data_IF_286290201580
#
_entry.id   IF_286290201580
#
_cell.length_a   1.000
_cell.length_b   1.000
_cell.length_c   1.000
_cell.angle_alpha   90.00
_cell.angle_beta   90.00
_cell.angle_gamma   90.00
#
_symmetry.space_group_name_H-M   'P 1'
#
loop_
_entity.id
_entity.type
_entity.pdbx_description
1 polymer ?
#
# COMPACT_ATOMS: atom_id res chain seq x y z
N UNK A 1 -7.03 -27.30 -10.43
CA UNK A 1 -7.11 -26.51 -9.11
C UNK A 1 -5.97 -27.10 -7.78
N UNK A 2 -5.62 -28.57 -7.85
CA UNK A 2 -4.54 -29.06 -7.50
C UNK A 2 -3.01 -28.63 -7.76
N UNK A 3 -2.71 -28.37 -8.79
CA UNK A 3 -1.79 -28.09 -9.64
C UNK A 3 -1.75 -26.82 -8.96
N UNK A 4 -2.68 -25.75 -9.11
CA UNK A 4 -2.69 -24.41 -8.35
C UNK A 4 -1.71 -24.35 -6.88
N UNK A 5 -2.56 -25.21 -6.32
CA UNK A 5 -1.84 -25.41 -5.05
C UNK A 5 -0.61 -25.96 -4.51
N UNK A 6 -0.31 -26.83 -5.69
CA UNK A 6 1.54 -27.20 -5.74
C UNK A 6 2.06 -25.72 -5.93
N UNK A 7 1.93 -25.22 -7.06
CA UNK A 7 2.50 -23.98 -7.71
C UNK A 7 2.58 -22.96 -6.12
N UNK A 8 1.27 -22.68 -5.78
CA UNK A 8 1.16 -22.22 -4.74
C UNK A 8 2.45 -22.61 -3.48
N UNK A 9 2.61 -24.17 -2.99
CA UNK A 9 3.52 -24.48 -2.14
C UNK A 9 4.68 -23.94 -2.22
N UNK A 10 5.26 -24.30 -3.39
CA UNK A 10 6.41 -24.07 -4.40
C UNK A 10 6.94 -22.47 -4.17
N UNK A 11 6.52 -21.90 -4.23
CA UNK A 11 6.47 -20.36 -4.25
C UNK A 11 6.34 -19.37 -2.90
N UNK A 12 5.77 -20.37 -1.85
CA UNK A 12 5.79 -19.81 -0.71
C UNK A 12 6.60 -20.49 0.47
N UNK A 13 7.15 -21.70 0.27
CA UNK A 13 7.50 -22.98 1.25
C UNK A 13 6.66 -22.90 2.47
N UNK A 14 5.57 -22.63 2.43
CA UNK A 14 4.40 -22.97 3.54
C UNK A 14 3.74 -24.28 3.67
N UNK A 15 3.28 -25.05 4.77
CA UNK A 15 2.97 -25.95 4.91
C UNK A 15 1.93 -25.60 5.93
N UNK A 16 0.27 -26.53 5.17
CA UNK A 16 -0.89 -26.17 5.50
C UNK A 16 -1.30 -26.04 6.76
N UNK A 17 -0.18 -26.34 7.50
CA UNK A 17 -0.19 -26.55 9.40
C UNK A 17 -0.24 -25.15 9.79
N UNK A 18 0.34 -24.18 9.08
CA UNK A 18 0.84 -22.14 9.60
C UNK A 18 -0.64 -21.47 9.33
N UNK A 19 -1.81 -22.24 8.97
CA UNK A 19 -2.90 -21.25 8.08
C UNK A 19 -2.99 -20.97 9.84
N UNK A 20 -3.99 -19.50 10.28
CA UNK A 20 -4.60 -19.09 10.94
C UNK A 20 -5.90 -19.65 11.24
N UNK A 21 -6.45 -20.23 12.33
CA UNK A 21 -7.85 -20.97 12.12
C UNK A 21 -8.87 -19.93 12.57
N UNK A 22 -10.05 -19.77 11.91
CA UNK A 22 -11.05 -18.68 12.33
C UNK A 22 -11.00 -18.83 13.93
N UNK A 23 -11.54 -17.87 14.67
CA UNK A 23 -11.08 -17.07 15.90
C UNK A 23 -12.01 -15.98 16.35
N UNK A 24 -13.06 -16.09 16.98
CA UNK A 24 -14.20 -14.83 17.16
C UNK A 24 -13.06 -14.07 18.65
N UNK A 25 -12.72 -13.15 18.57
CA UNK A 25 -12.27 -11.94 19.35
C UNK A 25 -13.14 -10.96 20.29
N UNK A 26 -14.24 -10.51 19.70
CA UNK A 26 -15.12 -10.00 20.40
C UNK A 26 -15.75 -9.70 21.79
N UNK A 27 -15.23 -11.01 22.39
CA UNK A 27 -14.73 -10.63 23.62
C UNK A 27 -13.70 -9.35 24.63
N UNK A 28 -12.99 -9.71 23.55
CA UNK A 28 -11.36 -8.72 23.93
C UNK A 28 -11.29 -7.59 24.02
N UNK A 29 -12.74 -6.73 22.90
CA UNK A 29 -12.74 -5.77 22.22
C UNK A 29 -12.61 -4.58 23.24
N UNK A 30 -11.64 -3.82 23.29
CA UNK A 30 -12.07 -2.28 24.24
C UNK A 30 -12.66 -1.46 23.75
N UNK A 31 -13.85 -0.51 25.23
CA UNK A 31 -14.36 0.61 24.40
C UNK A 31 -13.94 1.54 23.76
N UNK A 32 -13.93 2.02 22.81
CA UNK A 32 -13.51 2.71 21.89
C UNK A 32 -12.66 4.13 21.95
N UNK A 33 -11.82 4.49 22.11
CA UNK A 33 -10.80 5.66 22.13
C UNK A 33 -11.01 6.78 21.35
N UNK A 34 -11.23 7.53 21.44
CA UNK A 34 -11.17 8.94 20.55
C UNK A 34 -9.65 8.94 20.02
N UNK A 35 -9.58 9.00 18.72
CA UNK A 35 -8.59 9.29 17.99
C UNK A 35 -7.92 10.78 18.02
N UNK A 36 -6.64 10.53 18.50
CA UNK A 36 -6.01 12.11 18.70
C UNK A 36 -6.04 12.70 17.40
N UNK A 37 -6.45 13.94 17.44
CA UNK A 37 -6.55 15.00 16.44
C UNK A 37 -5.03 15.37 15.51
N UNK A 38 -3.78 15.50 16.35
CA UNK A 38 -2.73 15.35 16.02
C UNK A 38 -2.41 14.52 14.58
N UNK A 39 -3.33 13.14 14.79
CA UNK A 39 -2.79 12.51 13.71
C UNK A 39 -3.12 12.85 12.09
N UNK A 40 -4.25 13.88 11.66
CA UNK A 40 -4.61 14.21 10.54
C UNK A 40 -3.60 15.27 10.18
N UNK A 41 -2.75 15.90 11.24
CA UNK A 41 -2.46 17.50 10.83
C UNK A 41 -0.85 17.10 10.69
N UNK A 42 -0.42 15.63 10.87
CA UNK A 42 0.92 15.55 10.45
C UNK A 42 1.45 15.16 8.99
N UNK A 43 0.76 14.80 8.16
CA UNK A 43 0.73 14.19 6.58
C UNK A 43 1.52 12.89 6.26
N UNK A 44 1.54 12.88 5.52
CA UNK A 44 2.30 11.47 4.89
C UNK A 44 3.62 11.46 5.13
N UNK A 45 4.22 10.58 5.70
CA UNK A 45 5.95 10.33 6.01
C UNK A 45 6.97 10.96 4.58
N UNK A 46 5.83 10.67 3.61
CA UNK A 46 6.64 10.92 2.08
C UNK A 46 6.65 12.34 1.91
N UNK A 47 5.24 12.93 1.98
CA UNK A 47 4.96 14.51 2.31
C UNK A 47 5.23 15.32 3.43
N UNK A 48 5.98 14.90 3.97
CA UNK A 48 5.96 15.35 5.56
C UNK A 48 7.16 16.71 5.10
N UNK A 49 6.26 17.76 5.32
CA UNK A 49 6.88 19.03 5.48
C UNK A 49 8.09 19.75 6.76
N UNK A 50 9.11 19.98 6.68
CA UNK A 50 10.21 20.39 7.98
C UNK A 50 9.42 20.35 9.14
N UNK A 51 8.25 21.62 8.91
CA UNK A 51 7.44 22.29 9.98
C UNK A 51 6.54 21.23 10.53
N UNK A 52 6.35 20.43 9.90
CA UNK A 52 5.03 19.29 10.24
C UNK A 52 6.01 17.68 11.19
N UNK A 53 7.21 18.11 10.62
CA UNK A 53 8.73 17.37 11.35
C UNK A 53 8.69 17.80 12.64
N UNK A 54 8.60 19.31 13.16
CA UNK A 54 9.51 19.99 14.02
C UNK A 54 8.05 19.80 14.98
N UNK A 55 6.91 20.26 14.51
CA UNK A 55 5.42 20.07 15.50
C UNK A 55 5.30 18.28 15.69
N UNK A 56 5.64 17.39 15.29
CA UNK A 56 5.56 16.20 15.74
C UNK A 56 6.71 15.91 16.34
N UNK A 57 8.04 16.02 16.66
CA UNK A 57 8.68 16.24 17.41
C UNK A 57 8.61 16.99 19.05
N UNK A 58 7.40 17.86 18.64
CA UNK A 58 7.45 19.07 19.93
C UNK A 58 6.64 18.53 20.72
N UNK A 59 5.18 17.26 20.21
CA UNK A 59 3.99 16.75 20.72
C UNK A 59 4.81 15.10 21.26
N UNK A 60 5.84 14.73 20.55
CA UNK A 60 6.17 13.66 21.51
C UNK A 60 7.03 13.77 22.23
N UNK A 61 8.01 15.24 22.41
CA UNK A 61 8.16 15.89 24.12
C UNK A 61 7.88 15.68 24.82
N UNK A 62 6.44 16.97 24.60
CA UNK A 62 4.88 16.94 25.50
C UNK A 62 4.92 15.53 26.16
N UNK A 63 4.84 14.44 25.18
CA UNK A 63 4.02 13.23 26.02
C UNK A 63 5.56 12.95 26.76
N UNK A 64 6.53 12.86 26.54
CA UNK A 64 7.70 12.32 27.16
C UNK A 64 7.67 13.00 28.67
N UNK A 65 7.13 14.32 28.38
CA UNK A 65 7.75 15.36 29.83
C UNK A 65 6.77 14.93 30.74
N UNK A 66 6.02 14.29 31.36
CA UNK A 66 5.17 13.25 32.00
C UNK A 66 5.83 12.16 32.19
N UNK A 67 6.88 12.10 32.32
CA UNK A 67 7.90 10.73 32.94
C UNK A 67 7.94 11.02 34.09
N UNK A 68 8.11 9.79 35.12
CA UNK A 68 8.59 9.86 36.53
C UNK A 68 9.16 8.80 36.46
N UNK A 69 9.77 8.31 37.91
CA UNK A 69 10.67 7.79 38.65
C UNK A 69 9.76 6.23 38.47
N UNK A 70 8.81 5.74 37.99
CA UNK A 70 8.00 4.54 37.37
C UNK A 70 7.28 4.38 36.74
N UNK A 71 7.44 5.44 35.48
CA UNK A 71 7.22 5.48 34.31
C UNK A 71 8.06 4.86 33.30
N UNK A 72 7.84 3.83 32.43
CA UNK A 72 8.73 3.30 31.31
C UNK A 72 8.42 3.05 30.11
N UNK A 73 9.16 3.98 29.54
CA UNK A 73 8.72 4.33 27.85
C UNK A 73 9.11 3.50 26.83
N UNK A 74 8.38 3.10 25.71
CA UNK A 74 8.62 2.20 24.53
C UNK A 74 8.50 2.48 23.47
N UNK A 75 9.17 2.59 22.70
CA UNK A 75 9.27 2.94 21.01
C UNK A 75 9.21 1.52 20.20
N UNK A 76 8.09 1.11 19.52
CA UNK A 76 7.96 -0.23 18.75
C UNK A 76 7.34 0.07 17.27
N UNK A 77 8.34 -0.85 16.31
CA UNK A 77 8.29 -0.45 14.87
C UNK A 77 8.20 -2.30 14.38
N UNK A 78 7.66 -2.46 13.15
CA UNK A 78 7.56 -3.80 12.55
C UNK A 78 8.22 -3.23 11.17
N UNK A 79 9.23 -4.20 10.80
CA UNK A 79 9.27 -4.52 9.57
C UNK A 79 9.47 -5.14 8.65
N UNK A 80 8.95 -5.46 7.46
CA UNK A 80 8.94 -6.30 6.20
C UNK A 80 9.46 -6.34 5.15
N UNK A 81 10.51 -7.52 4.61
CA UNK A 81 11.15 -7.26 3.32
C UNK A 81 10.11 -7.77 2.07
N UNK A 82 9.61 -6.95 1.37
CA UNK A 82 8.15 -7.39 0.81
C UNK A 82 6.98 -6.93 1.67
N UNK A 83 5.66 -7.28 0.99
CA UNK A 83 4.49 -6.62 2.19
C UNK A 83 3.00 -7.49 1.61
N UNK A 84 3.33 -9.22 1.46
CA UNK A 84 4.20 -9.96 3.03
C UNK A 84 5.07 -10.06 2.75
N UNK A 85 5.85 -10.50 3.36
CA UNK A 85 7.36 -11.04 3.30
C UNK A 85 7.86 -11.26 4.52
N UNK A 86 9.60 -11.61 4.78
CA UNK A 86 9.82 -12.15 6.10
C UNK A 86 10.05 -10.54 6.91
N UNK A 87 8.92 -10.86 7.92
CA UNK A 87 8.81 -9.97 8.98
C UNK A 87 9.45 -9.83 10.48
N UNK A 88 10.00 -9.00 10.77
CA UNK A 88 10.10 -8.44 11.69
C UNK A 88 9.93 -7.63 12.61
N UNK A 89 10.04 -7.56 14.39
CA UNK A 89 9.84 -6.94 14.92
C UNK A 89 10.50 -5.85 15.90
N UNK A 90 10.83 -4.95 16.13
CA UNK A 90 11.99 -4.28 16.64
C UNK A 90 11.20 -3.84 18.29
N UNK A 91 11.64 -3.57 19.34
CA UNK A 91 10.83 -2.37 20.18
C UNK A 91 12.29 -2.13 21.32
N UNK A 92 12.61 -0.66 21.47
CA UNK A 92 13.37 -0.14 22.43
C UNK A 92 12.74 0.64 23.70
N UNK A 93 12.64 0.35 25.11
CA UNK A 93 12.18 0.43 26.42
C UNK A 93 13.53 1.12 26.98
N UNK A 94 12.91 2.25 27.48
CA UNK A 94 13.57 3.09 28.51
C UNK A 94 13.00 2.56 29.86
N UNK A 95 13.19 1.93 30.19
CA UNK A 95 12.87 1.57 32.43
C UNK A 95 13.15 2.57 33.15
N UNK A 96 12.29 2.67 34.26
CA UNK A 96 12.34 3.50 35.57
C UNK A 96 13.87 3.93 35.98
N UNK A 97 14.75 2.67 35.97
CA UNK A 97 16.30 2.10 36.38
C UNK A 97 17.47 3.12 35.44
N UNK A 98 16.68 3.88 34.48
CA UNK A 98 17.51 4.55 33.48
C UNK A 98 18.33 2.79 32.11
N UNK A 99 17.78 1.65 32.58
CA UNK A 99 18.37 0.77 31.64
C UNK A 99 17.26 0.83 30.16
N UNK A 100 18.36 0.63 29.22
CA UNK A 100 17.51 0.76 27.62
C UNK A 100 17.59 -1.19 27.47
N UNK A 101 16.54 -1.47 27.29
CA UNK A 101 16.13 -3.02 26.74
C UNK A 101 15.62 -2.52 25.48
N UNK A 102 16.85 -3.47 24.31
CA UNK A 102 16.49 -3.09 23.31
C UNK A 102 15.84 -4.78 22.81
N UNK A 103 14.88 -5.02 21.93
CA UNK A 103 13.86 -6.29 21.44
C UNK A 103 14.05 -5.93 20.38
N UNK A 104 14.68 -7.63 20.18
CA UNK A 104 14.39 -7.68 18.38
C UNK A 104 13.88 -9.21 18.34
N UNK A 105 13.06 -9.42 17.58
CA UNK A 105 11.70 -10.86 17.36
C UNK A 105 11.50 -10.93 16.10
N UNK A 106 12.30 -12.09 15.37
CA UNK A 106 11.95 -12.55 13.75
C UNK A 106 10.63 -12.80 13.75
N UNK A 107 9.76 -12.53 12.94
CA UNK A 107 8.10 -13.13 13.11
C UNK A 107 7.68 -14.28 12.18
N UNK A 108 7.93 -13.75 11.12
CA UNK A 108 7.72 -14.80 9.92
C UNK A 108 8.06 -14.56 8.66
N UNK A 109 7.91 -15.50 7.92
CA UNK A 109 8.82 -15.71 6.56
C UNK A 109 7.38 -15.18 5.79
N UNK A 110 6.50 -15.07 5.89
CA UNK A 110 5.49 -14.06 4.96
C UNK A 110 4.41 -14.17 5.60
N UNK A 111 4.30 -12.90 6.13
CA UNK A 111 3.20 -11.78 7.11
C UNK A 111 3.15 -10.50 6.04
N UNK A 112 2.00 -9.62 6.28
CA UNK A 112 2.29 -8.06 6.18
C UNK A 112 3.12 -7.04 7.76
N UNK A 113 3.67 -6.14 7.03
CA UNK A 113 4.06 -5.16 8.51
C UNK A 113 3.55 -4.81 9.51
N UNK A 114 2.17 -5.20 9.22
CA UNK A 114 0.99 -4.69 10.73
C UNK A 114 1.50 -6.06 11.78
N UNK A 115 1.85 -7.28 10.92
CA UNK A 115 1.84 -8.49 12.11
C UNK A 115 3.49 -7.86 13.24
N UNK A 116 3.78 -7.77 12.58
CA UNK A 116 5.70 -6.80 13.23
C UNK A 116 5.00 -6.00 13.99
N UNK A 117 4.35 -4.94 13.49
CA UNK A 117 4.29 -3.36 14.79
C UNK A 117 3.49 -4.35 16.07
N UNK A 118 2.35 -5.38 15.38
CA UNK A 118 1.53 -5.90 16.84
C UNK A 118 2.73 -6.65 17.08
N UNK A 119 3.82 -7.50 17.43
CA UNK A 119 4.21 -8.28 17.56
C UNK A 119 5.20 -7.52 18.29
N UNK A 120 6.12 -6.37 18.00
CA UNK A 120 6.49 -5.32 18.81
C UNK A 120 5.89 -4.73 20.13
N UNK A 121 4.59 -4.55 20.14
CA UNK A 121 4.00 -3.80 20.93
C UNK A 121 3.57 -5.79 21.94
N UNK A 122 3.09 -6.61 21.49
CA UNK A 122 3.27 -7.85 22.24
C UNK A 122 4.43 -8.56 23.09
N UNK A 123 5.98 -7.65 22.31
CA UNK A 123 6.83 -8.06 23.31
C UNK A 123 7.31 -7.27 24.67
N UNK A 124 6.71 -6.03 23.85
CA UNK A 124 6.86 -4.83 25.31
C UNK A 124 6.12 -5.21 25.84
N UNK A 125 4.99 -5.32 25.83
CA UNK A 125 3.89 -5.49 27.13
C UNK A 125 3.98 -6.84 27.72
N UNK A 126 4.89 -7.97 27.36
CA UNK A 126 5.36 -8.83 27.93
C UNK A 126 6.36 -8.39 29.05
N UNK A 127 7.31 -7.72 27.94
CA UNK A 127 8.83 -7.59 28.89
C UNK A 127 8.44 -6.79 30.58
N UNK A 128 7.36 -5.63 30.10
CA UNK A 128 6.80 -4.50 31.55
C UNK A 128 6.10 -5.84 32.23
N UNK A 129 5.52 -6.57 32.00
CA UNK A 129 4.86 -7.42 32.87
C UNK A 129 5.89 -7.84 33.67
N UNK A 130 6.68 -9.05 32.93
CA UNK A 130 7.47 -9.56 33.91
C UNK A 130 8.18 -8.07 34.81
N UNK A 131 8.60 -7.32 34.54
CA UNK A 131 9.95 -6.22 35.35
C UNK A 131 8.69 -5.81 35.89
N UNK A 132 7.34 -5.27 35.66
CA UNK A 132 6.45 -4.15 36.57
C UNK A 132 6.83 -4.07 38.21
N UNK A 133 7.28 -5.36 38.48
CA UNK A 133 6.78 -5.59 40.01
C UNK A 133 8.08 -5.42 40.76
N UNK A 134 9.16 -6.15 40.14
CA UNK A 134 10.76 -5.65 40.30
C UNK A 134 10.68 -4.07 40.18
N UNK A 135 10.46 -3.67 39.75
CA UNK A 135 10.94 -1.91 38.82
C UNK A 135 10.20 -0.94 39.42
N UNK A 136 8.91 -1.35 40.21
CA UNK A 136 7.76 -0.44 40.70
C UNK A 136 7.06 0.34 39.24
N UNK A 137 6.55 -0.15 38.37
CA UNK A 137 6.57 0.58 37.17
C UNK A 137 4.87 0.62 37.37
N UNK A 138 4.82 1.81 37.36
CA UNK A 138 2.76 1.80 37.46
C UNK A 138 2.54 3.13 36.42
N UNK A 139 3.74 3.36 35.15
CA UNK A 139 3.14 3.58 33.99
C UNK A 139 3.74 3.14 32.67
N UNK A 140 3.31 2.81 31.83
CA UNK A 140 3.58 2.44 30.40
C UNK A 140 3.28 3.35 29.48
N UNK A 141 4.26 4.40 29.09
CA UNK A 141 3.57 4.61 27.58
C UNK A 141 4.52 4.07 26.41
N UNK A 142 3.80 3.52 25.54
CA UNK A 142 4.27 3.01 23.89
C UNK A 142 4.25 4.14 23.09
N UNK A 143 4.67 4.16 22.38
CA UNK A 143 4.91 5.20 21.07
C UNK A 143 5.43 3.93 19.68
N UNK A 144 4.42 4.23 18.85
CA UNK A 144 4.54 3.68 17.82
C UNK A 144 4.27 4.04 16.51
N UNK A 145 4.70 4.73 15.21
CA UNK A 145 4.23 5.23 14.02
C UNK A 145 3.17 4.10 13.27
N UNK A 146 2.80 3.12 13.74
CA UNK A 146 1.94 2.63 13.39
C UNK A 146 0.26 2.50 13.41
N UNK A 147 -0.18 3.69 12.56
CA UNK A 147 -1.77 3.92 13.02
C UNK A 147 -2.51 2.73 12.95
N UNK A 148 -2.14 2.06 12.30
CA UNK A 148 -3.13 0.49 12.02
C UNK A 148 -3.41 -0.53 13.76
N UNK A 149 -1.92 -0.49 14.16
CA UNK A 149 -1.99 -1.07 15.05
C UNK A 149 -2.25 -0.51 15.83
N UNK A 150 -2.13 0.95 16.02
CA UNK A 150 -2.64 1.23 17.34
C UNK A 150 -4.33 1.24 17.40
N UNK A 151 -4.70 1.37 16.03
CA UNK A 151 -6.27 1.26 15.77
C UNK A 151 -7.06 0.09 16.23
N UNK A 152 -6.67 -1.08 15.67
CA UNK A 152 -6.71 -2.44 16.07
C UNK A 152 -6.47 -2.41 18.18
N UNK A 153 -5.68 -2.00 18.48
CA UNK A 153 -5.43 -2.52 20.47
C UNK A 153 -5.64 -1.43 21.05
N UNK A 154 -6.39 -0.29 20.76
CA UNK A 154 -6.39 1.11 21.26
C UNK A 154 -7.84 1.13 20.77
N UNK A 155 -7.88 1.39 19.91
CA UNK A 155 -9.11 2.33 18.93
C UNK A 155 -10.34 1.05 18.67
N UNK A 156 -10.47 0.13 19.08
CA UNK A 156 -11.43 -1.18 18.97
C UNK A 156 -11.58 -0.88 17.30
N UNK A 157 -10.47 -0.67 16.48
CA UNK A 157 -10.81 -1.45 14.74
C UNK A 157 -10.61 -2.65 14.71
N UNK A 158 -11.55 -2.87 13.67
CA UNK A 158 -11.96 -4.71 13.23
C UNK A 158 -10.73 -4.96 12.88
N UNK A 159 -9.97 -6.12 13.28
CA UNK A 159 -8.73 -6.49 13.04
C UNK A 159 -9.63 -8.17 12.03
N UNK A 160 -9.38 -8.45 10.79
CA UNK A 160 -9.84 -9.49 9.92
C UNK A 160 -9.17 -10.62 10.05
N UNK A 161 -7.98 -10.58 10.09
CA UNK A 161 -6.97 -11.31 9.97
C UNK A 161 -5.77 -11.36 11.07
N UNK A 162 -5.37 -12.45 12.24
CA UNK A 162 -4.39 -12.33 12.99
C UNK A 162 -5.02 -11.81 14.04
N UNK A 163 -6.16 -12.41 14.04
CA UNK A 163 -7.37 -12.12 15.35
C UNK A 163 -6.79 -12.93 16.17
N UNK A 164 -5.99 -13.84 16.52
CA UNK A 164 -5.19 -14.58 17.82
C UNK A 164 -4.37 -13.48 18.52
N UNK A 165 -3.32 -13.23 17.59
CA UNK A 165 -2.59 -12.26 18.18
C UNK A 165 -3.28 -11.12 18.82
N UNK A 166 -4.00 -10.26 18.26
CA UNK A 166 -5.09 -9.53 18.79
C UNK A 166 -5.37 -9.49 20.15
N UNK A 167 -5.87 -11.09 20.13
CA UNK A 167 -6.47 -11.49 21.77
C UNK A 167 -5.34 -11.71 22.76
N UNK A 168 -3.97 -12.26 22.20
CA UNK A 168 -2.93 -12.39 23.16
C UNK A 168 -2.58 -10.68 23.34
N UNK A 169 -2.06 -9.47 22.68
CA UNK A 169 -2.00 -8.57 22.98
C UNK A 169 -2.95 -7.70 23.97
N UNK A 170 -4.64 -7.97 23.60
CA UNK A 170 -5.68 -7.39 24.94
C UNK A 170 -5.35 -8.07 25.75
N UNK A 171 -4.74 -9.36 26.16
CA UNK A 171 -5.07 -10.12 27.19
C UNK A 171 -3.69 -9.66 28.05
N UNK A 172 -2.54 -9.57 27.38
CA UNK A 172 -1.36 -8.85 27.86
C UNK A 172 -1.74 -7.20 28.60
N UNK A 173 -2.38 -6.85 27.81
CA UNK A 173 -2.66 -5.47 28.40
C UNK A 173 -3.80 -5.31 29.46
N UNK A 174 -4.88 -6.56 29.80
CA UNK A 174 -5.66 -6.23 30.94
C UNK A 174 -4.55 -7.23 32.13
N UNK A 175 -3.59 -7.83 31.91
CA UNK A 175 -2.92 -8.44 32.99
C UNK A 175 -2.23 -7.57 33.64
N UNK A 176 -1.34 -6.48 32.78
CA UNK A 176 -0.94 -4.95 33.30
C UNK A 176 -1.84 -4.15 33.93
N UNK A 177 -3.17 -4.32 33.73
CA UNK A 177 -3.93 -2.74 34.41
C UNK A 177 -4.01 -3.88 35.84
N UNK A 178 -4.02 -5.14 35.79
CA UNK A 178 -4.84 -6.06 36.90
C UNK A 178 -3.43 -5.73 37.78
N UNK A 179 -2.26 -5.12 37.08
CA UNK A 179 -1.20 -5.10 37.82
C UNK A 179 -0.53 -3.74 38.22
N UNK A 180 -2.08 -2.59 38.57
CA UNK A 180 -1.83 -1.23 38.35
C UNK A 180 -1.13 -0.74 37.71
N UNK A 181 -0.74 -0.80 36.03
CA UNK A 181 -0.15 0.00 35.37
C UNK A 181 -1.13 0.40 34.50
N UNK A 182 -0.93 1.46 34.18
CA UNK A 182 -1.66 2.93 33.50
C UNK A 182 -0.93 2.97 32.31
N UNK A 183 -1.59 2.43 31.11
CA UNK A 183 -1.46 2.42 29.86
C UNK A 183 -1.63 3.34 28.91
N UNK A 184 -0.53 3.96 28.32
CA UNK A 184 -0.62 5.14 27.36
C UNK A 184 -0.03 4.31 25.98
N UNK A 185 -1.09 4.32 24.71
CA UNK A 185 -0.57 4.42 23.27
C UNK A 185 -1.07 5.30 22.61
N UNK A 186 0.62 6.26 22.28
CA UNK A 186 0.08 7.58 21.36
C UNK A 186 1.39 6.62 20.04
N UNK A 187 0.64 7.71 19.25
CA UNK A 187 1.31 7.63 17.89
C UNK A 187 2.74 8.46 17.38
N UNK A 188 3.95 8.01 17.53
CA UNK A 188 5.05 8.50 17.22
C UNK A 188 5.40 8.80 15.20
N UNK A 189 5.77 9.50 15.04
CA UNK A 189 6.12 10.29 13.47
C UNK A 189 7.36 9.05 13.49
N UNK A 190 7.29 8.08 12.33
CA UNK A 190 8.30 7.31 11.33
C UNK A 190 9.11 8.23 10.59
N UNK A 191 10.49 7.95 10.94
CA UNK A 191 11.65 8.85 10.27
C UNK A 191 11.87 10.21 10.73
N UNK A 192 11.09 10.53 11.77
CA UNK A 192 11.51 12.00 12.08
C UNK A 192 12.64 12.54 12.81
N UNK A 193 13.60 11.45 13.11
CA UNK A 193 15.04 11.28 13.35
C UNK A 193 14.65 11.42 15.10
N UNK A 194 13.70 10.59 16.16
CA UNK A 194 13.57 10.57 17.34
C UNK A 194 14.17 9.16 17.40
N UNK A 195 14.93 9.12 18.35
CA UNK A 195 15.83 8.25 18.97
C UNK A 195 15.58 6.81 19.10
N UNK A 196 14.57 6.99 19.72
CA UNK A 196 13.72 5.31 20.28
C UNK A 196 12.94 5.14 19.58
N UNK A 197 12.32 5.74 17.98
CA UNK A 197 11.79 4.83 17.23
C UNK A 197 13.14 4.55 16.10
N UNK A 198 14.17 5.26 15.74
CA UNK A 198 14.99 4.82 15.15
C UNK A 198 15.49 3.57 15.75
N UNK A 199 15.62 3.40 16.92
CA UNK A 199 16.40 2.44 17.31
C UNK A 199 15.51 1.12 17.34
N UNK A 200 13.76 1.30 17.61
CA UNK A 200 13.11 -0.03 17.13
C UNK A 200 12.78 -0.04 15.79
N UNK A 201 13.51 0.75 14.69
CA UNK A 201 12.73 0.57 13.26
C UNK A 201 14.37 -0.35 12.93
N UNK A 202 15.35 -0.19 13.29
CA UNK A 202 16.77 -0.45 13.11
C UNK A 202 16.75 -2.15 13.81
N UNK A 203 16.20 -2.40 14.78
CA UNK A 203 15.72 -3.95 15.25
C UNK A 203 14.63 -4.51 14.45
N UNK A 204 13.68 -3.47 14.21
CA UNK A 204 12.63 -4.74 13.58
C UNK A 204 13.46 -4.82 12.06
N UNK A 205 14.04 -4.13 11.39
CA UNK A 205 14.74 -4.82 10.24
C UNK A 205 15.90 -5.74 9.98
N UNK A 206 16.83 -5.76 11.18
CA UNK A 206 17.23 -6.75 11.56
C UNK A 206 16.64 -8.10 11.58
N UNK A 207 15.34 -7.82 12.70
CA UNK A 207 14.55 -9.09 12.68
C UNK A 207 14.10 -9.60 11.72
N UNK A 208 13.96 -8.85 10.73
CA UNK A 208 13.16 -8.97 9.30
C UNK A 208 14.25 -9.63 8.57
N UNK A 209 15.61 -9.54 8.62
CA UNK A 209 16.45 -9.99 7.84
C UNK A 209 16.67 -11.78 8.78
N UNK A 210 16.38 -11.55 9.71
CA UNK A 210 16.47 -12.97 10.52
C UNK A 210 15.62 -13.78 10.30
N UNK A 211 14.12 -13.43 10.00
CA UNK A 211 12.91 -14.15 9.47
C UNK A 211 13.32 -14.96 8.49
N UNK A 212 14.05 -14.38 7.26
CA UNK A 212 14.20 -15.29 6.19
C UNK A 212 14.83 -16.98 6.16
N UNK A 213 15.78 -16.86 7.16
CA UNK A 213 16.27 -18.15 7.47
C UNK A 213 15.80 -18.88 8.74
N UNK A 214 14.78 -18.31 9.44
CA UNK A 214 14.06 -18.84 10.50
C UNK A 214 13.34 -20.49 10.10
N UNK A 215 13.20 -21.41 10.66
CA UNK A 215 12.90 -22.91 10.67
C UNK A 215 11.25 -22.90 11.12
N UNK A 216 10.86 -22.19 11.88
CA UNK A 216 9.53 -21.81 12.31
C UNK A 216 9.14 -20.67 13.01
N UNK A 217 7.41 -20.05 12.46
CA UNK A 217 7.19 -18.90 12.37
C UNK A 217 6.36 -18.67 14.23
N UNK A 218 6.78 -17.43 14.22
CA UNK A 218 6.35 -16.80 15.49
C UNK A 218 4.92 -16.59 15.40
N UNK A 219 4.29 -15.84 13.81
CA UNK A 219 3.01 -15.95 13.83
C UNK A 219 2.35 -16.78 13.16
N UNK A 220 1.21 -17.65 12.90
CA UNK A 220 0.88 -18.06 11.59
C UNK A 220 0.45 -17.40 10.60
N UNK A 221 0.72 -17.84 9.29
CA UNK A 221 0.45 -16.93 8.44
C UNK A 221 -1.22 -17.45 7.88
N UNK A 222 -1.85 -16.08 7.57
CA UNK A 222 -3.21 -16.22 7.24
C UNK A 222 -3.20 -16.57 5.93
N UNK A 223 -4.46 -17.10 5.86
CA UNK A 223 -5.35 -17.51 4.20
C UNK A 223 -4.92 -16.33 3.75
N UNK A 224 -5.51 -15.38 3.90
CA UNK A 224 -5.24 -13.77 3.33
C UNK A 224 -3.93 -13.51 2.84
N UNK A 225 -2.91 -13.29 3.68
CA UNK A 225 -1.38 -13.18 3.05
C UNK A 225 -0.94 -13.84 1.91
N UNK A 226 -1.70 -15.73 2.15
CA UNK A 226 -1.13 -16.52 0.90
C UNK A 226 -1.98 -16.09 0.14
N UNK A 227 -3.03 -15.90 -0.04
CA UNK A 227 -3.75 -15.00 -0.80
C UNK A 227 -2.86 -13.85 -1.74
N UNK A 228 -2.70 -13.02 -0.99
CA UNK A 228 -1.89 -11.95 -1.70
C UNK A 228 -0.69 -11.87 -2.01
N UNK A 229 0.35 -12.63 -1.07
CA UNK A 229 1.52 -13.14 -1.72
C UNK A 229 1.70 -13.63 -2.88
N UNK A 230 0.64 -14.74 -3.65
CA UNK A 230 0.35 -15.47 -4.48
C UNK A 230 -0.01 -14.80 -5.81
N UNK A 231 -0.82 -13.43 -5.53
CA UNK A 231 -1.20 -12.46 -6.21
C UNK A 231 0.50 -11.94 -6.47
N UNK A 232 0.71 -11.57 -6.02
CA UNK A 232 1.81 -10.57 -5.93
C UNK A 232 3.07 -10.86 -7.17
N UNK A 233 3.12 -12.32 -6.49
CA UNK A 233 3.55 -13.17 -7.42
C UNK A 233 3.66 -13.49 -9.00
N UNK A 234 2.23 -14.07 -9.03
CA UNK A 234 1.36 -14.03 -10.12
C UNK A 234 2.03 -12.45 -11.04
N UNK A 235 1.57 -11.23 -10.34
CA UNK A 235 1.35 -9.89 -11.06
C UNK A 235 2.94 -9.35 -11.44
N UNK A 236 4.54 -10.12 -10.53
CA UNK A 236 5.79 -10.00 -10.66
C UNK A 236 5.87 -11.33 -12.09
N UNK A 237 5.54 -11.90 -12.48
CA UNK A 237 5.66 -12.91 -13.47
C UNK A 237 5.11 -12.77 -14.42
N UNK A 238 4.16 -11.79 -14.43
CA UNK A 238 3.03 -11.16 -15.80
C UNK A 238 3.72 -9.90 -15.79
N UNK A 239 4.41 -8.87 -15.21
CA UNK A 239 5.16 -8.09 -15.44
C UNK A 239 6.58 -8.50 -16.14
N UNK A 240 7.16 -9.23 -16.02
CA UNK A 240 8.41 -9.65 -16.52
C UNK A 240 8.39 -10.16 -17.98
N UNK A 241 7.44 -10.92 -18.07
CA UNK A 241 6.76 -11.51 -19.22
C UNK A 241 5.90 -9.79 -20.25
N UNK A 242 5.59 -8.92 -19.66
CA UNK A 242 5.20 -8.07 -20.11
C UNK A 242 6.36 -7.32 -20.79
N UNK A 243 7.43 -6.90 -20.01
CA UNK A 243 8.36 -6.52 -20.51
C UNK A 243 9.27 -6.63 -21.57
N UNK A 244 9.42 -8.03 -21.39
CA UNK A 244 10.49 -8.99 -22.60
C UNK A 244 9.38 -9.14 -24.04
N UNK A 245 7.78 -9.40 -23.66
CA UNK A 245 7.34 -9.42 -24.76
C UNK A 245 7.48 -9.06 -26.42
N UNK A 246 7.68 -9.88 -27.50
CA UNK A 246 7.26 -9.10 -28.51
C UNK A 246 5.89 -8.85 -28.75
N UNK A 247 5.46 -8.99 -28.67
CA UNK A 247 3.93 -8.54 -29.47
C UNK A 247 3.68 -7.68 -28.03
N UNK A 248 2.71 -6.81 -28.51
CA UNK A 248 1.93 -5.81 -27.77
C UNK A 248 2.45 -4.46 -27.42
N UNK A 249 3.99 -4.34 -28.23
CA UNK A 249 4.40 -3.15 -27.86
C UNK A 249 3.84 -2.06 -28.07
N UNK A 250 3.16 -1.55 -29.31
CA UNK A 250 1.93 -1.17 -28.91
C UNK A 250 0.85 -0.20 -27.72
N UNK A 251 0.22 -1.33 -26.97
CA UNK A 251 0.07 -0.94 -25.64
C UNK A 251 0.90 -0.96 -24.87
N UNK A 252 2.35 -1.19 -24.92
CA UNK A 252 3.17 -1.44 -23.73
C UNK A 252 4.14 0.40 -23.87
N UNK A 253 3.29 1.28 -25.01
CA UNK A 253 4.06 2.12 -25.06
C UNK A 253 3.66 3.20 -24.21
N UNK A 254 2.09 3.14 -23.94
CA UNK A 254 1.31 3.37 -23.02
C UNK A 254 0.76 2.87 -21.56
N UNK A 255 0.96 1.37 -21.63
CA UNK A 255 0.88 0.76 -20.40
C UNK A 255 2.00 -0.10 -19.95
N UNK A 256 3.08 0.24 -19.18
CA UNK A 256 4.28 -0.26 -18.92
C UNK A 256 4.06 -1.33 -17.65
N UNK A 257 3.48 -1.06 -16.66
CA UNK A 257 3.00 -1.78 -15.78
C UNK A 257 1.62 -2.17 -15.49
N UNK A 258 1.57 -3.60 -15.07
CA UNK A 258 0.49 -4.40 -15.04
C UNK A 258 0.22 -3.80 -13.87
N UNK A 259 -0.86 -3.31 -13.53
CA UNK A 259 -1.75 -3.06 -12.36
C UNK A 259 -3.12 -3.65 -12.15
N UNK A 260 -3.11 -4.48 -11.06
CA UNK A 260 -4.51 -4.93 -10.75
C UNK A 260 -5.78 -4.45 -10.81
N UNK A 261 -6.33 -3.52 -10.95
CA UNK A 261 -7.27 -2.39 -11.37
C UNK A 261 -7.20 -2.42 -12.77
N UNK A 262 -8.00 -2.55 -13.72
CA UNK A 262 -8.01 -1.93 -14.81
C UNK A 262 -8.46 -0.54 -14.74
N UNK A 263 -8.56 -0.12 -16.06
CA UNK A 263 -9.06 1.60 -16.21
C UNK A 263 -10.57 1.56 -15.91
N UNK A 264 -11.05 2.21 -15.01
CA UNK A 264 -12.32 2.31 -14.74
C UNK A 264 -12.78 3.27 -15.61
N UNK A 265 -13.42 2.51 -16.96
CA UNK A 265 -13.96 3.11 -17.93
C UNK A 265 -15.23 3.62 -17.65
N UNK A 266 -15.89 4.03 -16.84
CA UNK A 266 -17.14 4.62 -16.43
C UNK A 266 -17.46 6.10 -17.06
N UNK A 267 -18.71 6.39 -17.85
CA UNK A 267 -18.77 7.46 -18.63
C UNK A 267 -18.30 7.47 -19.77
N UNK A 268 -17.37 6.43 -20.42
CA UNK A 268 -17.25 6.12 -21.67
C UNK A 268 -18.27 5.50 -22.62
N UNK A 269 -18.40 6.10 -23.49
CA UNK A 269 -19.33 5.20 -24.75
C UNK A 269 -18.57 4.67 -25.50
N UNK A 270 -17.24 5.02 -26.20
CA UNK A 270 -16.66 4.66 -27.09
C UNK A 270 -15.66 3.66 -26.28
N UNK A 271 -15.89 2.56 -25.22
CA UNK A 271 -14.88 1.69 -24.59
C UNK A 271 -14.01 1.06 -25.73
N UNK A 272 -14.53 0.26 -26.05
CA UNK A 272 -14.19 -0.90 -27.28
C UNK A 272 -13.52 -0.24 -28.29
N UNK A 273 -13.46 1.50 -28.97
CA UNK A 273 -12.91 2.08 -29.58
C UNK A 273 -11.38 2.54 -29.24
N UNK A 274 -11.43 2.97 -28.03
CA UNK A 274 -10.22 3.59 -27.10
C UNK A 274 -9.17 2.08 -27.06
N UNK A 275 -9.99 1.55 -26.57
CA UNK A 275 -8.98 -0.08 -26.30
C UNK A 275 -8.69 -0.51 -27.68
N UNK A 276 -9.04 -0.74 -28.54
CA UNK A 276 -8.55 -0.72 -29.96
C UNK A 276 -7.62 0.16 -30.36
N UNK A 277 -7.82 1.81 -30.09
CA UNK A 277 -6.95 2.07 -30.15
C UNK A 277 -5.53 2.36 -29.11
N UNK A 278 -5.84 1.87 -28.20
CA UNK A 278 -4.29 1.70 -27.27
C UNK A 278 -3.96 0.65 -27.79
N UNK A 279 -4.40 -0.10 -27.87
CA UNK A 279 -3.74 -1.82 -28.76
C UNK A 279 -2.89 -1.48 -30.30
N UNK A 280 -3.90 -0.17 -31.42
CA UNK A 280 -3.38 -0.20 -32.36
C UNK A 280 -3.85 -0.70 -33.32
N UNK A 281 -5.06 -1.50 -32.81
CA UNK A 281 -5.67 -2.54 -33.89
C UNK A 281 -6.62 -2.27 -34.82
N UNK A 282 -7.28 -1.36 -34.65
CA UNK A 282 -8.48 -0.97 -35.14
C UNK A 282 -8.14 0.07 -36.37
N UNK A 283 -6.66 0.82 -37.18
CA UNK A 283 -6.77 1.61 -38.00
C UNK A 283 -5.19 0.76 -39.20
N UNK A 284 -5.95 1.63 -40.04
CA UNK A 284 -5.36 0.65 -41.38
C UNK A 284 -4.05 -0.20 -41.33
N UNK A 285 -3.01 0.62 -40.41
CA UNK A 285 -1.58 0.30 -40.47
C UNK A 285 -1.93 -0.63 -40.29
N UNK A 286 -2.15 -1.44 -39.03
CA UNK A 286 -2.02 -2.58 -38.41
C UNK A 286 -3.18 -3.56 -39.00
N UNK A 287 -4.10 -3.70 -39.49
CA UNK A 287 -5.35 -4.01 -40.37
C UNK A 287 -4.69 -4.55 -41.45
N UNK A 288 -3.70 -3.88 -42.28
CA UNK A 288 -3.03 -4.20 -43.48
C UNK A 288 -1.66 -5.03 -43.19
N UNK A 289 -1.19 -4.83 -42.06
CA UNK A 289 0.15 -5.69 -41.37
C UNK A 289 -0.44 -7.44 -41.29
N UNK A 290 -1.61 -6.89 -40.84
CA UNK A 290 -2.35 -8.71 -40.96
C UNK A 290 -3.39 -9.39 -41.72
N UNK A 291 -3.48 -8.63 -42.50
CA UNK A 291 -3.87 -9.03 -44.12
C UNK A 291 -5.27 -8.91 -44.30
N UNK A 292 -5.97 -7.62 -43.15
CA UNK A 292 -7.53 -7.27 -43.19
C UNK A 292 -7.53 -6.34 -43.93
N UNK A 293 -6.70 -5.96 -44.32
CA UNK A 293 -7.27 -4.71 -45.50
C UNK A 293 -6.37 -4.37 -46.11
N UNK A 294 -6.51 -3.88 -47.67
CA UNK A 294 -5.66 -3.83 -48.65
C UNK A 294 -4.65 -2.99 -48.75
N UNK A 295 -4.78 -1.52 -48.07
CA UNK A 295 -4.05 -0.61 -48.04
C UNK A 295 -3.68 -0.17 -46.21
N UNK A 296 -2.24 0.22 -46.19
CA UNK A 296 -2.22 0.52 -44.80
C UNK A 296 -2.32 1.96 -44.44
N UNK A 297 -2.77 3.11 -46.09
CA UNK A 297 -2.92 4.38 -45.80
C UNK A 297 -4.32 5.03 -45.32
N UNK A 298 -4.46 6.24 -44.84
CA UNK A 298 -5.63 6.71 -44.52
C UNK A 298 -5.82 7.72 -46.14
N UNK A 299 -7.04 8.06 -45.74
CA UNK A 299 -7.47 9.06 -46.57
C UNK A 299 -6.76 10.28 -47.18
N UNK A 300 -5.91 10.96 -46.56
CA UNK A 300 -5.00 11.76 -46.41
C UNK A 300 -3.83 11.77 -47.11
N UNK A 301 -3.67 10.06 -47.41
CA UNK A 301 -2.52 9.69 -48.55
C UNK A 301 -1.46 8.86 -47.52
N UNK A 302 -1.12 9.22 -46.27
CA UNK A 302 -0.03 9.18 -44.88
C UNK A 302 -0.78 7.54 -44.28
N UNK A 303 0.30 6.67 -43.60
CA UNK A 303 0.36 5.54 -42.80
C UNK A 303 -1.01 5.88 -42.30
N UNK A 304 -2.05 5.26 -41.65
CA UNK A 304 -2.90 5.71 -40.92
C UNK A 304 -2.78 4.50 -39.43
N UNK A 305 -1.78 5.34 -38.64
CA UNK A 305 -1.37 4.88 -37.17
C UNK A 305 -2.29 5.38 -36.56
N UNK A 306 -1.93 5.09 -35.10
CA UNK A 306 -2.95 5.55 -33.72
C UNK A 306 -2.36 7.33 -33.77
N UNK A 307 -0.92 7.67 -33.61
CA UNK A 307 -0.66 8.81 -33.67
C UNK A 307 -1.33 9.87 -34.92
N UNK A 308 -1.03 9.18 -36.46
CA UNK A 308 -1.43 9.81 -37.05
C UNK A 308 -2.87 10.37 -37.10
N UNK A 309 -4.08 9.35 -36.52
CA UNK A 309 -5.21 9.90 -36.36
C UNK A 309 -5.64 10.42 -35.05
N UNK A 310 -4.79 10.41 -34.41
CA UNK A 310 -5.11 11.64 -33.27
C UNK A 310 -4.98 12.82 -32.81
N UNK A 311 -3.45 12.64 -33.64
CA UNK A 311 -2.45 13.80 -33.14
C UNK A 311 -2.06 14.77 -34.80
N UNK A 312 -2.17 13.79 -36.12
CA UNK A 312 -1.28 14.81 -37.14
C UNK A 312 -2.46 14.82 -38.29
N UNK A 313 -3.55 13.90 -38.77
CA UNK A 313 -4.34 13.76 -39.88
C UNK A 313 -5.12 15.13 -39.88
N UNK A 314 -4.54 15.56 -41.45
CA UNK A 314 -5.27 17.00 -41.17
C UNK A 314 -6.79 16.68 -41.64
N UNK A 315 -7.22 15.45 -41.94
CA UNK A 315 -8.65 15.18 -42.06
C UNK A 315 -9.46 15.24 -40.72
N UNK A 316 -9.09 15.28 -39.65
CA UNK A 316 -9.71 14.93 -38.09
C UNK A 316 -8.56 16.51 -37.52
N UNK A 317 -8.70 17.54 -38.59
CA UNK A 317 -7.88 18.98 -37.49
C UNK A 317 -8.69 19.77 -36.65
N UNK A 318 -10.09 20.01 -37.26
CA UNK A 318 -11.18 20.75 -36.88
C UNK A 318 -11.42 19.93 -35.65
N UNK A 319 -11.94 18.63 -35.56
CA UNK A 319 -12.23 17.60 -34.33
C UNK A 319 -11.03 18.05 -33.36
N UNK A 320 -9.69 18.13 -34.12
CA UNK A 320 -8.73 18.04 -32.67
C UNK A 320 -8.24 19.34 -32.05
N UNK A 321 -8.52 20.08 -32.79
CA UNK A 321 -8.81 21.70 -32.36
C UNK A 321 -9.84 21.98 -31.45
N UNK A 322 -11.33 21.81 -31.79
CA UNK A 322 -12.30 21.57 -30.69
C UNK A 322 -12.18 20.63 -29.28
N UNK A 323 -11.24 19.10 -29.84
CA UNK A 323 -11.01 18.78 -28.48
C UNK A 323 -10.18 19.48 -27.61
N UNK A 324 -9.00 19.63 -28.35
CA UNK A 324 -7.79 20.66 -27.43
C UNK A 324 -8.66 22.01 -26.69
N UNK A 325 -9.22 22.90 -27.24
CA UNK A 325 -10.59 23.95 -27.29
C UNK A 325 -11.07 23.38 -25.46
N UNK A 326 -11.75 22.35 -25.33
CA UNK A 326 -12.76 21.50 -24.48
C UNK A 326 -11.86 21.24 -23.39
N UNK A 327 -10.66 20.83 -24.00
CA UNK A 327 -9.39 20.30 -22.80
C UNK A 327 -9.02 21.10 -21.99
N UNK A 328 -8.90 22.53 -22.77
CA UNK A 328 -8.49 23.91 -21.80
C UNK A 328 -9.68 24.48 -21.37
N UNK A 329 -10.41 24.99 -21.78
CA UNK A 329 -11.57 25.31 -20.95
C UNK A 329 -12.22 24.45 -19.91
N UNK A 330 -12.39 23.05 -19.78
CA UNK A 330 -12.71 22.77 -18.93
C UNK A 330 -11.63 21.86 -17.90
N UNK A 331 -10.63 21.61 -18.10
CA UNK A 331 -9.58 21.33 -17.51
C UNK A 331 -8.62 21.99 -17.68
N UNK A 332 -8.00 22.87 -18.27
CA UNK A 332 -6.75 24.19 -18.33
C UNK A 332 -5.73 23.07 -18.88
N UNK A 333 -5.79 22.36 -19.37
CA UNK A 333 -4.78 21.47 -20.00
C UNK A 333 -4.61 22.01 -21.51
N UNK A 334 -3.56 22.53 -21.63
CA UNK A 334 -3.11 22.93 -22.64
C UNK A 334 -2.22 22.07 -23.60
N UNK A 335 -1.26 21.50 -23.43
CA UNK A 335 -0.89 20.55 -24.33
C UNK A 335 -1.10 19.20 -24.20
N UNK A 336 -2.01 19.27 -25.63
CA UNK A 336 -2.62 17.75 -26.19
C UNK A 336 -1.65 16.65 -26.99
N UNK A 337 -1.51 15.45 -26.73
CA UNK A 337 -0.99 14.04 -27.11
C UNK A 337 -1.65 12.83 -27.50
N UNK A 338 -1.33 12.28 -28.20
CA UNK A 338 -1.93 10.95 -28.31
C UNK A 338 -1.92 10.09 -27.02
N UNK A 339 -0.56 10.47 -26.27
CA UNK A 339 -0.37 9.67 -24.57
C UNK A 339 -1.13 10.38 -23.61
N UNK A 340 -1.81 11.69 -23.54
CA UNK A 340 -3.03 11.91 -22.96
C UNK A 340 -4.18 11.71 -23.39
N UNK A 341 -4.57 11.57 -24.65
CA UNK A 341 -6.02 10.57 -25.16
C UNK A 341 -5.80 9.50 -24.54
N UNK A 342 -4.69 8.61 -24.62
CA UNK A 342 -4.65 7.06 -24.51
C UNK A 342 -4.57 6.65 -23.12
N UNK A 343 -3.66 7.64 -22.51
CA UNK A 343 -3.11 6.88 -21.25
C UNK A 343 -4.05 7.93 -19.80
N UNK A 344 -4.28 8.92 -20.14
CA UNK A 344 -4.76 9.79 -19.19
C UNK A 344 -6.10 9.60 -18.25
N UNK A 345 -6.88 8.43 -19.16
CA UNK A 345 -7.80 7.86 -19.03
C UNK A 345 -7.68 7.30 -17.33
N UNK A 346 -6.49 7.12 -17.25
CA UNK A 346 -6.02 5.76 -16.03
C UNK A 346 -5.66 6.77 -15.20
N UNK A 347 -4.70 7.78 -15.09
CA UNK A 347 -3.93 8.22 -13.73
C UNK A 347 -4.62 8.66 -12.66
N UNK A 348 -4.36 9.04 -11.49
CA UNK A 348 -5.25 9.35 -10.17
C UNK A 348 -4.93 11.01 -10.22
N UNK A 349 -4.17 11.69 -11.18
CA UNK A 349 -4.10 13.19 -11.20
C UNK A 349 -5.59 13.63 -12.25
N UNK A 350 -6.12 12.58 -12.48
CA UNK A 350 -7.64 13.39 -13.41
C UNK A 350 -8.76 12.94 -12.60
N UNK A 351 -8.69 12.42 -11.13
CA UNK A 351 -9.66 11.88 -10.73
C UNK A 351 -10.73 13.01 -10.73
N UNK A 352 -10.66 14.08 -10.09
CA UNK A 352 -12.12 14.93 -10.42
C UNK A 352 -12.43 15.58 -11.85
N UNK A 353 -11.43 15.33 -12.77
CA UNK A 353 -12.20 15.59 -14.29
C UNK A 353 -12.77 14.79 -15.05
N UNK A 354 -12.63 13.41 -14.48
CA UNK A 354 -12.66 11.66 -15.39
C UNK A 354 -13.67 11.85 -16.18
N UNK A 355 -14.51 12.23 -15.92
CA UNK A 355 -15.98 12.41 -16.70
C UNK A 355 -15.90 12.84 -17.68
N UNK A 356 -15.95 14.54 -17.61
CA UNK A 356 -15.42 15.67 -18.82
C UNK A 356 -14.29 15.02 -19.64
N UNK A 357 -13.47 14.72 -19.03
CA UNK A 357 -12.29 14.16 -20.08
C UNK A 357 -12.72 12.53 -21.29
N UNK A 358 -13.82 12.31 -20.36
CA UNK A 358 -14.57 10.53 -20.88
C UNK A 358 -15.03 11.51 -22.15
N UNK A 359 -16.21 12.28 -21.22
CA UNK A 359 -16.93 12.92 -22.48
C UNK A 359 -16.47 13.84 -23.60
N UNK A 360 -15.24 14.62 -23.58
CA UNK A 360 -14.65 15.15 -24.87
C UNK A 360 -13.87 14.18 -26.06
N UNK A 361 -13.35 12.58 -24.80
CA UNK A 361 -12.61 11.49 -25.78
C UNK A 361 -13.75 11.12 -26.56
N UNK A 362 -15.45 10.82 -26.45
CA UNK A 362 -16.26 10.22 -27.26
C UNK A 362 -16.37 11.05 -27.80
N UNK A 363 -16.62 12.72 -27.95
CA UNK A 363 -17.32 13.29 -28.91
C UNK A 363 -16.12 13.53 -30.09
N UNK A 364 -14.89 13.74 -29.53
CA UNK A 364 -13.91 13.20 -30.72
C UNK A 364 -13.64 12.21 -31.44
N UNK A 365 -13.99 10.75 -31.39
CA UNK A 365 -14.52 9.46 -31.88
C UNK A 365 -15.72 9.48 -32.63
N UNK A 366 -16.80 9.72 -31.86
CA UNK A 366 -18.14 10.11 -32.40
C UNK A 366 -17.90 11.47 -33.79
N UNK A 367 -17.01 12.35 -33.34
CA UNK A 367 -16.83 13.66 -34.83
C UNK A 367 -15.91 13.09 -35.67
N UNK A 368 -15.11 12.42 -35.73
CA UNK A 368 -14.48 11.95 -36.56
C UNK A 368 -14.94 10.88 -37.59
N UNK A 369 -15.97 10.30 -37.17
CA UNK A 369 -16.99 9.29 -38.25
C UNK A 369 -16.01 7.85 -38.39
N UNK A 370 -15.02 8.03 -38.14
CA UNK A 370 -13.87 7.25 -38.81
C UNK A 370 -14.42 5.53 -37.83
N UNK A 371 -15.16 5.55 -37.06
CA UNK A 371 -15.52 3.88 -36.51
C UNK A 371 -16.82 4.09 -36.93
N UNK A 372 -17.66 4.59 -37.54
CA UNK A 372 -19.38 3.89 -38.19
C UNK A 372 -19.58 2.98 -38.78
#
# INVERSE_FOLDING_TARGET
MLTQIEDMKSLTNLTMNSIEPEFSYLEYLQPSRTRPDYWNNLGCSKSRTNKQVEDAKQIITNILSDVDNRTAVAFTDGSCRGNPGPCGAGACILLPNTELVELKQPVSKLSPILVGEMVAMKITLKTILEECKRLQINKLKILSDSQSAIGIVNLGWENKTHKFLSSEILQLWKDLEMARVDIHLDWTPGHAGISGNETADRLAKEAATEAESMTDDEVVTSQADICHAARESVRMKWQRRWDISENGRHLYQFRQEVKPKYINFQGLKNKKILLQLQSGYCLNEYQNKIGNKDTPFCRCGEPETVIHFIDECPIYEVHRERLKQELFVNMGIRDFSAELFLVNTAEDSYKEHRENLSAIIDDFIEASKRFV
#
